data_IF_508072808326
#
_entry.id   IF_508072808326
#
_cell.length_a   1.000
_cell.length_b   1.000
_cell.length_c   1.000
_cell.angle_alpha   90.00
_cell.angle_beta   90.00
_cell.angle_gamma   90.00
#
_symmetry.space_group_name_H-M   'P 1'
#
loop_
_entity.id
_entity.type
_entity.pdbx_description
1 polymer ?
#
# COMPACT_ATOMS: atom_id res chain seq x y z
N UNK A 1 -10.85 17.90 2.75
CA UNK A 1 -10.73 16.12 2.60
C UNK A 1 -10.30 15.87 1.46
N UNK A 2 -10.91 16.37 0.19
CA UNK A 2 -10.22 16.90 -1.35
C UNK A 2 -9.15 17.68 -1.03
N UNK A 3 -8.76 18.63 -0.20
CA UNK A 3 -7.71 19.43 -0.45
C UNK A 3 -6.27 18.96 0.32
N UNK A 4 -6.42 17.67 0.96
CA UNK A 4 -5.31 16.69 0.65
C UNK A 4 -4.73 16.35 -0.04
N UNK A 5 -5.53 15.57 -1.00
CA UNK A 5 -5.08 15.14 -1.90
C UNK A 5 -4.52 16.09 -3.56
N UNK A 6 -5.31 17.48 -3.59
CA UNK A 6 -4.87 18.82 -3.90
C UNK A 6 -3.47 19.18 -3.65
N UNK A 7 -3.09 18.63 -2.74
CA UNK A 7 -1.16 18.97 -2.42
C UNK A 7 -0.53 17.48 -3.06
N UNK A 8 -1.10 16.69 -3.68
CA UNK A 8 -0.08 16.01 -4.19
C UNK A 8 0.14 16.41 -5.52
N UNK A 9 0.94 16.35 -6.58
CA UNK A 9 1.02 16.89 -8.11
C UNK A 9 0.07 15.64 -8.82
N UNK A 10 -0.89 15.78 -9.62
CA UNK A 10 -0.90 14.32 -10.23
C UNK A 10 -2.25 13.54 -9.76
N UNK A 11 -2.35 14.17 -8.64
CA UNK A 11 -3.39 12.90 -8.07
C UNK A 11 -4.70 12.93 -8.83
N UNK A 12 -4.84 14.10 -9.69
CA UNK A 12 -6.60 13.65 -10.31
C UNK A 12 -5.86 13.04 -11.54
N UNK A 13 -4.87 13.24 -12.13
CA UNK A 13 -4.64 12.19 -12.94
C UNK A 13 -4.46 10.80 -13.19
N UNK A 14 -3.84 10.70 -11.89
CA UNK A 14 -3.34 9.07 -11.84
C UNK A 14 -4.11 8.13 -11.22
N UNK A 15 -4.80 6.92 -11.36
CA UNK A 15 -5.18 6.27 -11.07
C UNK A 15 -4.96 6.06 -9.21
N UNK A 16 -5.89 5.90 -8.17
CA UNK A 16 -5.65 5.87 -6.94
C UNK A 16 -6.62 4.71 -6.53
N UNK A 17 -5.16 3.68 -6.02
CA UNK A 17 -6.28 2.54 -5.40
C UNK A 17 -6.20 2.46 -3.59
N UNK A 18 -7.37 2.65 -3.12
CA UNK A 18 -8.08 2.76 -1.90
C UNK A 18 -8.65 1.98 -1.43
N UNK A 19 -8.44 1.72 -0.11
CA UNK A 19 -9.07 0.63 0.92
C UNK A 19 -10.77 0.38 0.20
N UNK A 20 -10.76 -0.83 0.03
CA UNK A 20 -12.54 -1.45 -0.23
C UNK A 20 -13.24 -1.26 0.65
N UNK A 21 -12.82 -1.30 2.21
CA UNK A 21 -13.28 -1.10 3.22
C UNK A 21 -14.37 -0.23 3.72
N UNK A 22 -13.84 0.70 2.96
CA UNK A 22 -14.93 1.73 3.01
C UNK A 22 -15.03 2.74 1.55
N UNK A 23 -16.22 1.67 1.23
CA UNK A 23 -16.76 2.16 -0.16
C UNK A 23 -17.56 3.35 -0.14
N UNK A 24 -17.87 4.28 0.86
CA UNK A 24 -18.52 5.70 1.12
C UNK A 24 -17.16 6.70 0.72
N UNK A 25 -16.09 6.59 1.18
CA UNK A 25 -14.99 7.43 0.74
C UNK A 25 -14.27 7.26 -0.69
N UNK A 26 -14.83 6.27 -1.24
CA UNK A 26 -14.32 6.04 -2.63
C UNK A 26 -15.44 6.90 -3.23
N UNK A 27 -16.53 6.61 -3.00
CA UNK A 27 -17.53 7.46 -3.56
C UNK A 27 -17.32 8.53 -3.81
N UNK A 28 -17.51 9.42 -2.67
CA UNK A 28 -17.35 10.83 -2.45
C UNK A 28 -16.06 11.34 -2.98
N UNK A 29 -14.76 10.86 -3.19
CA UNK A 29 -13.88 11.17 -4.41
C UNK A 29 -13.83 10.83 -5.48
N UNK A 30 -14.33 9.83 -5.66
CA UNK A 30 -14.45 9.64 -7.11
C UNK A 30 -15.86 10.78 -7.80
N UNK A 31 -16.58 11.45 -7.17
CA UNK A 31 -17.82 12.40 -7.42
C UNK A 31 -17.32 13.79 -7.46
N UNK A 32 -15.72 14.04 -6.27
CA UNK A 32 -14.64 15.21 -6.51
C UNK A 32 -14.10 14.84 -7.95
N UNK A 33 -14.05 14.42 -8.81
CA UNK A 33 -13.08 14.29 -10.14
C UNK A 33 -11.60 13.34 -10.28
N UNK A 34 -11.67 12.51 -9.04
CA UNK A 34 -10.32 11.53 -8.84
C UNK A 34 -10.84 10.30 -9.17
N UNK A 35 -9.83 10.04 -9.91
CA UNK A 35 -9.50 8.52 -10.87
C UNK A 35 -9.20 7.78 -9.57
N UNK A 36 -10.60 7.25 -8.67
CA UNK A 36 -9.98 6.24 -7.74
C UNK A 36 -11.05 5.02 -7.33
N UNK A 37 -10.16 3.81 -7.16
CA UNK A 37 -11.04 2.68 -7.17
C UNK A 37 -10.64 1.64 -6.21
N UNK A 38 -11.19 1.00 -6.17
CA UNK A 38 -11.70 0.00 -4.66
C UNK A 38 -10.33 -0.97 -5.15
N UNK A 39 -9.10 -1.27 -4.28
CA UNK A 39 -8.46 -2.19 -4.52
C UNK A 39 -8.64 -3.56 -4.09
N UNK A 40 -8.28 -4.73 -5.02
CA UNK A 40 -8.82 -5.94 -4.94
C UNK A 40 -8.31 -6.75 -3.41
N UNK A 41 -9.18 -6.76 -2.54
CA UNK A 41 -8.60 -7.94 -1.12
C UNK A 41 -9.00 -8.95 -1.30
N UNK A 42 -8.02 -9.73 -1.26
CA UNK A 42 -8.16 -11.42 -0.63
C UNK A 42 -7.80 -11.76 -0.03
N UNK A 43 -8.20 -12.81 0.88
CA UNK A 43 -7.21 -13.62 1.99
C UNK A 43 -5.76 -13.94 1.58
N UNK A 44 -4.70 -13.11 1.88
CA UNK A 44 -3.24 -13.44 1.51
C UNK A 44 -3.02 -12.45 0.68
N UNK A 45 -3.44 -11.34 0.04
CA UNK A 45 -3.25 -10.47 -1.11
C UNK A 45 -1.87 -9.43 0.05
N UNK A 46 -1.84 -9.54 1.00
CA UNK A 46 -0.75 -8.95 1.72
C UNK A 46 0.56 -9.23 1.71
N UNK A 47 0.33 -11.13 1.91
CA UNK A 47 1.50 -11.60 2.39
C UNK A 47 2.22 -12.14 0.73
N UNK A 48 1.49 -12.03 -0.40
CA UNK A 48 1.65 -11.96 -1.91
C UNK A 48 2.55 -10.74 -2.57
N UNK A 49 1.52 -9.44 -1.92
CA UNK A 49 1.95 -8.47 -1.95
C UNK A 49 3.74 -8.44 -1.49
N UNK A 50 3.84 -8.58 -0.26
CA UNK A 50 5.01 -8.53 0.71
C UNK A 50 6.61 -9.51 0.32
N UNK A 51 5.94 -10.55 -0.27
CA UNK A 51 6.77 -11.96 -1.35
C UNK A 51 7.05 -10.95 -2.67
N UNK A 52 5.93 -9.87 -3.09
CA UNK A 52 6.47 -9.60 -4.48
C UNK A 52 7.41 -8.24 -4.24
N UNK A 53 7.39 -7.34 -3.25
CA UNK A 53 8.05 -6.63 -2.39
C UNK A 53 9.79 -7.03 -2.33
N UNK A 54 9.75 -7.64 -1.77
CA UNK A 54 11.10 -8.91 -1.52
C UNK A 54 11.50 -9.06 -2.86
N UNK A 55 10.55 -9.12 -4.39
CA UNK A 55 11.94 -9.52 -4.92
C UNK A 55 12.00 -8.28 -5.84
N UNK A 56 12.04 -7.00 -5.80
CA UNK A 56 12.55 -5.95 -5.82
C UNK A 56 14.37 -5.49 -4.78
N UNK A 57 15.10 -5.21 -5.76
CA UNK A 57 16.57 -5.05 -5.17
C UNK A 57 16.52 -4.15 -4.62
N UNK A 58 15.64 -2.83 -4.33
CA UNK A 58 15.70 -1.70 -3.74
C UNK A 58 14.23 -0.80 -3.50
N UNK A 59 13.85 -0.60 -2.68
CA UNK A 59 12.55 0.03 -2.83
C UNK A 59 12.77 1.40 -2.17
N UNK A 60 12.64 2.45 -2.91
CA UNK A 60 12.72 3.94 -2.80
C UNK A 60 12.01 4.65 -2.36
N UNK A 61 12.00 5.15 -1.09
CA UNK A 61 10.94 6.04 -0.29
C UNK A 61 11.40 7.43 -0.03
N UNK A 62 10.29 8.35 -0.84
CA UNK A 62 10.57 9.84 -0.95
C UNK A 62 10.72 10.48 0.62
N UNK A 63 11.36 11.78 0.88
CA UNK A 63 11.23 11.84 2.28
C UNK A 63 9.76 12.30 2.61
N UNK A 64 9.45 13.02 1.84
CA UNK A 64 7.67 13.53 2.26
C UNK A 64 7.09 12.67 2.64
N UNK A 65 6.73 11.26 2.55
CA UNK A 65 6.51 10.01 3.04
C UNK A 65 6.77 9.09 4.41
N UNK A 66 6.51 10.48 4.95
CA UNK A 66 7.77 10.04 6.63
C UNK A 66 7.13 8.93 7.42
N UNK A 67 5.50 8.79 7.09
CA UNK A 67 4.80 7.99 7.77
C UNK A 67 4.98 6.30 7.23
N UNK A 68 5.27 6.18 5.62
CA UNK A 68 5.86 4.94 4.83
C UNK A 68 7.13 4.76 5.69
N UNK A 69 7.90 5.79 5.54
CA UNK A 69 9.74 5.43 5.79
C UNK A 69 9.64 5.40 7.45
N UNK A 70 8.57 5.29 8.09
CA UNK A 70 8.77 5.07 9.61
C UNK A 70 8.25 3.74 9.82
N UNK A 71 7.53 3.50 9.48
CA UNK A 71 6.83 1.83 9.27
C UNK A 71 7.66 1.26 8.81
N UNK A 72 8.51 1.30 7.39
CA UNK A 72 9.40 0.74 6.98
C UNK A 72 10.16 0.01 7.50
N UNK A 73 11.04 0.92 8.89
CA UNK A 73 12.06 0.89 9.66
C UNK A 73 11.30 -0.34 10.87
N UNK A 74 10.05 0.23 11.01
CA UNK A 74 9.53 -0.61 12.45
C UNK A 74 9.09 -1.73 12.23
N UNK A 75 8.31 -2.23 10.71
CA UNK A 75 7.85 -3.24 10.77
C UNK A 75 8.23 -4.27 10.43
N UNK A 76 8.31 -5.52 10.93
CA UNK A 76 9.49 -6.75 11.26
C UNK A 76 8.27 -7.98 11.56
N UNK A 77 8.48 -8.90 11.22
CA UNK A 77 7.79 -10.33 11.94
C UNK A 77 8.22 -10.62 13.04
N UNK A 78 6.95 -11.54 13.68
CA UNK A 78 6.98 -11.74 15.18
C UNK A 78 7.74 -12.56 15.68
N UNK A 79 8.89 -12.32 16.24
CA UNK A 79 9.72 -13.12 16.88
C UNK A 79 9.26 -13.78 18.09
N UNK A 80 9.74 -15.48 18.18
CA UNK A 80 8.92 -16.11 19.09
C UNK A 80 9.78 -15.32 20.68
N UNK A 81 9.22 -14.94 21.95
CA UNK A 81 10.09 -14.80 22.75
C UNK A 81 10.82 -15.47 23.26
N UNK A 82 10.78 -16.82 23.40
CA UNK A 82 11.30 -17.88 23.97
C UNK A 82 12.49 -18.07 23.46
N UNK A 83 12.30 -18.31 22.15
CA UNK A 83 13.32 -19.28 20.95
C UNK A 83 13.88 -18.13 20.58
N UNK A 84 13.75 -16.56 20.26
CA UNK A 84 14.05 -16.01 19.51
C UNK A 84 14.06 -16.11 17.88
N UNK A 85 13.23 -16.96 17.60
CA UNK A 85 12.86 -17.17 16.28
C UNK A 85 11.99 -16.25 15.67
N UNK A 86 12.53 -16.48 14.33
CA UNK A 86 11.42 -15.16 13.40
C UNK A 86 10.51 -16.22 13.05
N UNK A 87 9.18 -15.82 13.60
CA UNK A 87 7.86 -16.60 12.99
C UNK A 87 7.26 -15.96 11.47
N UNK A 88 6.37 -16.88 10.76
CA UNK A 88 5.93 -16.23 9.61
C UNK A 88 4.67 -15.68 9.58
N UNK A 89 4.34 -14.76 10.90
CA UNK A 89 3.58 -13.92 11.13
C UNK A 89 4.60 -12.50 11.28
N UNK A 90 3.75 -11.80 10.72
CA UNK A 90 3.68 -10.01 10.84
C UNK A 90 3.27 -9.61 11.96
N UNK A 91 4.15 -8.77 12.38
CA UNK A 91 4.27 -8.15 14.20
C UNK A 91 2.69 -7.16 13.51
N UNK A 92 2.21 -7.03 14.94
CA UNK A 92 0.79 -6.22 14.97
C UNK A 92 1.49 -4.81 15.15
N UNK A 93 1.22 -3.76 14.43
CA UNK A 93 1.32 -2.52 14.67
C UNK A 93 2.50 -1.63 13.50
N UNK A 94 2.30 -0.76 13.01
CA UNK A 94 3.12 -0.08 11.32
C UNK A 94 2.87 -0.79 10.66
N UNK A 95 1.78 -1.43 10.28
CA UNK A 95 1.12 -2.11 8.97
C UNK A 95 -0.08 -1.07 7.97
N UNK A 96 -0.23 -0.43 8.50
CA UNK A 96 -1.17 0.79 8.01
C UNK A 96 -0.46 1.22 6.08
N UNK A 97 0.38 1.74 6.29
CA UNK A 97 0.74 2.23 5.14
C UNK A 97 1.24 1.26 3.65
N UNK A 98 1.81 -0.43 4.52
CA UNK A 98 2.78 -1.20 4.02
C UNK A 98 1.63 -2.04 3.69
N UNK A 99 0.13 -2.74 4.29
CA UNK A 99 -0.85 -3.24 4.10
C UNK A 99 -1.30 -2.92 2.51
N UNK A 100 -1.71 -1.89 2.77
CA UNK A 100 -1.74 -1.04 1.39
C UNK A 100 -1.20 -0.79 0.05
N UNK A 101 0.04 -0.40 0.47
CA UNK A 101 1.03 -0.87 -0.71
C UNK A 101 1.03 -2.24 -1.09
N UNK A 102 1.09 -3.04 -0.61
CA UNK A 102 1.07 -4.78 -0.65
C UNK A 102 0.08 -4.97 -1.28
N UNK A 103 -1.53 -4.25 -1.12
CA UNK A 103 -2.42 -4.84 -1.63
C UNK A 103 -2.92 -4.11 -2.93
N UNK A 104 -2.22 -3.20 -3.10
CA UNK A 104 -2.24 -2.12 -4.43
C UNK A 104 -1.24 -2.72 -5.15
N UNK A 105 0.51 -3.21 -4.90
CA UNK A 105 1.05 -3.69 -5.91
C UNK A 105 0.37 -4.57 -6.08
N UNK A 106 -0.12 -5.70 -5.92
CA UNK A 106 -0.78 -6.76 -6.71
C UNK A 106 -1.85 -6.52 -8.02
N UNK A 107 -2.57 -5.71 -7.32
CA UNK A 107 -3.79 -4.88 -8.17
C UNK A 107 -3.18 -4.21 -8.95
N UNK A 108 -2.29 -3.60 -9.35
CA UNK A 108 -1.46 -2.57 -10.26
C UNK A 108 -0.87 -3.41 -10.84
N UNK A 109 -0.25 -4.39 -10.91
CA UNK A 109 0.66 -5.08 -11.53
C UNK A 109 0.08 -6.40 -12.31
N UNK A 110 -1.34 -6.73 -11.79
CA UNK A 110 -2.04 -7.39 -12.98
C UNK A 110 -2.83 -6.78 -14.30
N UNK A 111 -3.07 -5.12 -13.68
CA UNK A 111 -2.71 -4.11 -15.19
C UNK A 111 -1.28 -4.32 -15.75
N UNK A 112 -1.55 -5.26 -17.07
CA UNK A 112 0.34 -5.03 -17.30
C UNK A 112 0.45 -4.05 -17.45
N UNK A 113 1.03 -2.53 -16.96
CA UNK A 113 1.58 -1.14 -17.15
C UNK A 113 2.19 -0.98 -18.33
N UNK A 114 1.74 -1.49 -19.60
CA UNK A 114 2.83 -0.74 -20.38
C UNK A 114 3.21 0.78 -20.02
N UNK A 115 4.27 0.81 -19.75
CA UNK A 115 5.37 1.70 -19.61
C UNK A 115 5.41 2.42 -21.24
N UNK A 116 5.33 3.63 -21.87
CA UNK A 116 5.17 4.43 -22.70
C UNK A 116 6.87 4.96 -22.67
N UNK A 117 7.58 4.04 -23.38
CA UNK A 117 9.10 5.01 -23.49
C UNK A 117 9.46 6.41 -23.89
#
# INVERSE_FOLDING_TARGET
MPELYDTIPGSRDWPIKADSARPETISYLKRQGFNISAAEKWQGSVEDGIAHLRGFDEIIIHPRCKNVAREARMWSYKTDRITGEVLPKLADGYEHCWTVFATASTDTLNVRARWPG
#
